data_IF_399684936146
#
_entry.id   IF_399684936146
#
_cell.length_a   1.000
_cell.length_b   1.000
_cell.length_c   1.000
_cell.angle_alpha   90.00
_cell.angle_beta   90.00
_cell.angle_gamma   90.00
#
_symmetry.space_group_name_H-M   'P 1'
#
loop_
_entity.id
_entity.type
_entity.pdbx_description
1 polymer ?
#
# COMPACT_ATOMS: atom_id res chain seq x y z
N UNK A 1 11.39 -0.43 10.91
CA UNK A 1 12.61 0.69 11.55
C UNK A 1 12.27 0.13 12.46
N UNK A 2 10.84 0.70 13.28
CA UNK A 2 10.92 0.93 14.82
C UNK A 2 11.56 2.30 15.38
N UNK A 3 12.46 2.29 16.36
CA UNK A 3 13.34 3.29 16.86
C UNK A 3 14.72 2.44 16.43
N UNK A 4 15.22 2.04 15.58
CA UNK A 4 16.45 2.16 15.30
C UNK A 4 17.00 0.77 15.63
N UNK A 5 18.25 0.62 15.13
CA UNK A 5 19.23 -0.77 16.41
C UNK A 5 19.24 -0.68 17.90
N UNK A 6 18.93 0.88 18.11
CA UNK A 6 19.26 1.18 19.51
C UNK A 6 17.97 1.58 19.98
N UNK A 7 16.64 1.75 19.79
CA UNK A 7 15.52 2.06 19.96
C UNK A 7 14.72 0.46 19.96
N UNK A 8 15.00 -0.13 18.65
CA UNK A 8 14.13 -1.37 18.74
C UNK A 8 14.89 -2.65 18.42
N UNK A 9 16.14 -2.83 19.31
CA UNK A 9 17.26 -3.89 19.11
C UNK A 9 16.48 -5.43 18.70
N UNK A 10 15.59 -5.43 18.97
CA UNK A 10 14.88 -7.13 18.28
C UNK A 10 14.56 -6.62 16.74
N UNK A 11 14.71 -5.71 16.31
CA UNK A 11 13.73 -5.94 14.78
C UNK A 11 15.40 -6.30 13.78
N UNK A 12 16.39 -6.02 14.74
CA UNK A 12 17.81 -6.09 13.89
C UNK A 12 18.22 -7.62 13.69
N UNK A 13 19.35 -7.57 12.92
CA UNK A 13 20.43 -8.68 12.72
C UNK A 13 21.45 -8.62 14.26
N UNK A 14 21.32 -9.91 15.09
CA UNK A 14 22.05 -9.81 16.63
C UNK A 14 23.77 -9.71 16.16
N UNK A 15 24.22 -10.44 14.83
CA UNK A 15 25.45 -10.12 14.49
C UNK A 15 25.78 -9.17 13.17
N UNK A 16 24.92 -8.30 12.98
CA UNK A 16 25.10 -7.51 12.18
C UNK A 16 23.76 -5.96 12.32
N UNK A 17 24.11 -5.49 13.41
CA UNK A 17 22.90 -4.42 13.82
C UNK A 17 22.92 -3.43 12.83
N UNK A 18 23.59 -3.26 11.33
CA UNK A 18 23.05 -2.77 10.06
C UNK A 18 21.79 -3.41 9.06
N UNK A 19 21.74 -4.40 9.31
CA UNK A 19 20.78 -5.20 9.03
C UNK A 19 19.44 -5.82 9.64
N UNK A 20 18.79 -5.83 9.08
CA UNK A 20 17.03 -6.18 9.79
C UNK A 20 16.97 -7.65 10.04
N UNK A 21 16.43 -8.29 10.90
CA UNK A 21 16.04 -9.41 10.79
C UNK A 21 15.73 -10.03 10.61
N UNK A 22 15.54 -11.23 9.71
CA UNK A 22 14.80 -12.10 8.71
C UNK A 22 14.17 -13.39 9.53
N UNK A 23 13.11 -13.62 9.31
CA UNK A 23 12.46 -14.32 10.22
C UNK A 23 12.58 -16.11 9.07
N UNK A 24 12.37 -16.91 9.65
CA UNK A 24 12.09 -18.18 8.96
C UNK A 24 10.69 -19.00 9.19
N UNK A 25 10.22 -19.80 7.51
CA UNK A 25 9.64 -20.18 7.82
C UNK A 25 9.40 -21.82 8.33
N UNK A 26 8.28 -22.48 8.16
CA UNK A 26 8.18 -23.94 9.04
C UNK A 26 9.37 -25.01 8.13
N UNK A 27 10.03 -24.32 7.41
CA UNK A 27 11.22 -25.48 6.88
C UNK A 27 12.91 -24.65 7.51
N UNK A 28 12.71 -23.91 7.64
CA UNK A 28 13.58 -22.79 8.29
C UNK A 28 14.25 -22.22 7.06
N UNK A 29 13.87 -21.66 6.17
CA UNK A 29 14.06 -21.11 4.84
C UNK A 29 13.72 -19.61 5.64
N UNK A 30 14.87 -18.43 4.86
CA UNK A 30 14.51 -16.80 5.12
C UNK A 30 13.37 -16.74 4.67
N UNK A 31 11.94 -16.81 4.70
CA UNK A 31 11.11 -16.93 3.75
C UNK A 31 9.88 -16.06 4.40
N UNK A 32 9.86 -15.91 5.96
CA UNK A 32 9.12 -15.06 6.94
C UNK A 32 9.59 -14.08 7.43
N UNK A 33 8.65 -13.12 8.06
CA UNK A 33 8.98 -12.25 8.70
C UNK A 33 9.72 -12.33 10.40
N UNK A 34 10.24 -11.82 10.69
CA UNK A 34 11.14 -11.97 12.85
C UNK A 34 9.59 -12.52 13.42
N UNK A 35 9.44 -13.43 13.75
CA UNK A 35 8.35 -13.59 14.80
C UNK A 35 8.62 -14.25 16.07
N UNK A 36 7.98 -14.27 17.19
CA UNK A 36 8.46 -14.43 18.50
C UNK A 36 8.26 -16.23 18.44
N UNK A 37 8.44 -16.29 20.08
CA UNK A 37 8.05 -18.23 20.73
C UNK A 37 6.33 -18.63 19.96
N UNK A 38 5.79 -17.64 20.22
CA UNK A 38 3.72 -17.92 19.85
C UNK A 38 3.63 -17.58 18.72
N UNK A 39 4.78 -17.08 17.66
CA UNK A 39 4.56 -16.79 16.12
C UNK A 39 4.25 -15.31 15.99
N UNK A 40 3.87 -14.55 16.39
CA UNK A 40 3.42 -13.28 16.61
C UNK A 40 4.80 -12.44 15.96
N UNK A 41 4.46 -12.15 14.69
CA UNK A 41 5.14 -10.42 14.13
C UNK A 41 6.17 -9.83 14.73
N UNK A 42 7.25 -9.57 14.79
CA UNK A 42 8.10 -8.39 15.20
C UNK A 42 7.93 -7.21 14.22
N UNK A 43 7.20 -6.34 14.26
CA UNK A 43 7.37 -5.79 12.87
C UNK A 43 7.58 -3.82 13.48
N UNK A 44 7.76 -3.10 13.10
CA UNK A 44 7.59 -1.91 13.48
C UNK A 44 6.14 -1.21 13.38
N UNK A 45 5.53 -2.07 12.40
CA UNK A 45 3.91 -2.04 12.44
C UNK A 45 2.97 -3.19 12.49
N UNK A 46 2.72 -3.66 13.46
CA UNK A 46 1.52 -4.73 13.49
C UNK A 46 0.51 -5.03 12.48
N UNK A 47 0.21 -4.16 11.99
CA UNK A 47 -0.85 -4.37 10.95
C UNK A 47 0.33 -4.96 9.90
N UNK A 48 1.20 -5.32 9.45
CA UNK A 48 1.88 -5.44 8.81
C UNK A 48 1.72 -7.21 8.51
N UNK A 49 1.36 -7.72 9.02
CA UNK A 49 1.02 -9.13 9.51
C UNK A 49 -0.80 -9.79 9.20
N UNK A 50 -1.48 -8.48 9.07
CA UNK A 50 -2.99 -9.02 8.72
C UNK A 50 -3.22 -9.81 7.75
N UNK A 51 -2.90 -9.65 6.59
CA UNK A 51 -2.45 -11.39 5.85
C UNK A 51 -1.62 -11.38 5.27
N UNK A 52 -1.10 -12.32 4.18
CA UNK A 52 0.11 -13.28 3.69
C UNK A 52 0.87 -12.37 2.97
N UNK A 53 -0.14 -11.28 2.12
CA UNK A 53 0.18 -10.65 0.98
C UNK A 53 1.27 -9.39 1.74
N UNK A 54 0.48 -8.94 2.68
CA UNK A 54 1.69 -7.54 3.48
C UNK A 54 2.57 -7.52 3.84
N UNK A 55 2.67 -9.54 4.43
CA UNK A 55 3.55 -9.84 5.41
C UNK A 55 4.75 -10.03 4.39
N UNK A 56 4.94 -11.12 3.19
CA UNK A 56 5.31 -11.39 2.21
C UNK A 56 6.26 -9.55 2.16
N UNK A 57 5.25 -8.75 1.55
CA UNK A 57 5.94 -7.80 0.97
C UNK A 57 6.51 -6.70 2.27
N UNK A 58 6.35 -7.16 3.38
CA UNK A 58 7.18 -6.65 4.70
C UNK A 58 8.71 -6.86 4.77
N UNK A 59 8.31 -8.79 4.31
CA UNK A 59 9.81 -9.48 3.84
C UNK A 59 10.57 -8.98 3.08
N UNK A 60 10.01 -8.38 1.90
CA UNK A 60 10.48 -8.12 0.88
C UNK A 60 11.76 -6.50 0.90
N UNK A 61 10.72 -5.86 1.43
CA UNK A 61 11.36 -4.56 2.41
C UNK A 61 12.72 -4.88 3.23
N UNK A 62 12.35 -5.79 4.09
CA UNK A 62 13.46 -6.56 5.17
C UNK A 62 14.61 -6.70 4.24
N UNK A 63 14.80 -7.60 3.42
CA UNK A 63 15.78 -8.13 2.27
C UNK A 63 16.05 -7.51 1.36
N UNK A 64 15.73 -5.92 0.95
CA UNK A 64 15.42 -4.82 0.19
C UNK A 64 16.82 -3.92 0.95
N UNK A 65 16.41 -3.44 2.31
CA UNK A 65 17.21 -3.02 3.16
C UNK A 65 18.47 -4.07 3.25
N UNK A 66 18.85 -4.89 3.65
CA UNK A 66 19.36 -5.84 4.10
C UNK A 66 20.28 -6.16 2.80
N UNK A 67 20.18 -5.99 1.48
CA UNK A 67 20.76 -6.14 -0.35
C UNK A 67 21.15 -4.55 -0.01
N UNK A 68 20.79 -3.40 0.41
CA UNK A 68 21.34 -2.21 0.42
C UNK A 68 22.61 -1.92 1.37
N UNK A 69 22.52 -2.29 2.35
CA UNK A 69 23.23 -2.55 3.35
C UNK A 69 24.93 -3.35 2.65
N UNK A 70 24.78 -4.72 2.09
CA UNK A 70 25.70 -4.58 1.12
C UNK A 70 26.32 -4.29 0.47
N UNK A 71 25.13 -3.39 -0.50
CA UNK A 71 25.78 -2.53 -1.48
C UNK A 71 26.85 -1.44 -1.22
N UNK A 72 25.69 -0.84 -0.24
CA UNK A 72 26.93 0.28 0.37
C UNK A 72 28.08 -0.23 0.45
N UNK A 73 28.52 -1.18 1.69
CA UNK A 73 29.73 -1.70 2.06
C UNK A 73 30.44 -1.98 0.72
N UNK A 74 30.13 -2.36 -0.42
CA UNK A 74 30.79 -2.93 -1.46
C UNK A 74 31.05 -1.26 -1.55
N UNK A 75 30.34 -0.39 -2.37
CA UNK A 75 30.97 0.74 -2.77
C UNK A 75 31.67 1.91 -1.40
N UNK A 76 32.17 0.63 -0.35
CA UNK A 76 33.22 1.45 0.67
C UNK A 76 32.96 2.73 1.55
N UNK A 77 31.45 2.66 1.55
CA UNK A 77 31.02 3.64 2.53
C UNK A 77 31.34 3.09 4.13
N UNK A 78 31.45 4.22 4.87
CA UNK A 78 32.09 4.10 6.02
C UNK A 78 30.76 3.69 7.32
N UNK A 79 31.34 2.10 7.45
CA UNK A 79 30.53 1.76 8.16
C UNK A 79 29.95 2.02 9.39
N UNK A 80 30.59 3.34 9.94
CA UNK A 80 29.64 4.15 10.94
C UNK A 80 28.28 5.07 10.31
N UNK A 81 28.25 4.72 9.04
CA UNK A 81 27.12 5.54 8.06
C UNK A 81 26.00 4.34 7.50
N UNK A 82 26.74 3.28 7.25
CA UNK A 82 25.81 2.12 6.41
C UNK A 82 24.14 2.11 6.75
N UNK A 83 23.98 2.05 7.78
CA UNK A 83 23.00 1.69 8.37
C UNK A 83 21.80 3.32 8.18
N UNK A 84 22.24 4.30 8.31
CA UNK A 84 21.75 5.50 8.07
C UNK A 84 21.49 6.07 6.48
N UNK A 85 22.49 5.65 5.65
CA UNK A 85 22.83 5.37 4.45
C UNK A 85 21.72 4.79 3.56
N UNK A 86 21.84 3.56 4.01
CA UNK A 86 20.60 1.99 3.92
C UNK A 86 19.29 2.87 4.07
N UNK A 87 18.86 2.85 5.16
CA UNK A 87 17.86 3.97 5.74
C UNK A 87 17.43 4.73 4.91
N UNK A 88 18.27 5.90 4.92
CA UNK A 88 17.71 6.71 3.55
C UNK A 88 17.71 6.33 2.21
N UNK A 89 18.42 5.86 1.90
CA UNK A 89 17.92 5.10 0.49
C UNK A 89 16.63 4.21 0.04
N UNK A 90 16.48 3.15 0.85
CA UNK A 90 15.43 2.43 0.94
C UNK A 90 14.16 3.48 0.90
N UNK A 91 13.79 4.59 2.09
CA UNK A 91 13.16 5.26 1.52
C UNK A 91 12.94 5.68 0.19
N UNK A 92 14.11 6.70 0.23
CA UNK A 92 13.88 7.44 -1.17
C UNK A 92 13.45 6.63 -2.42
N UNK A 93 13.48 5.31 -2.60
CA UNK A 93 13.17 4.51 -3.78
C UNK A 93 11.65 4.15 -3.47
N UNK A 94 11.59 4.24 -2.08
CA UNK A 94 9.98 3.55 -2.13
C UNK A 94 9.13 4.75 -2.04
N UNK A 95 9.68 6.27 -1.72
CA UNK A 95 8.70 7.69 -2.21
C UNK A 95 8.80 7.79 -3.84
N UNK A 96 9.99 7.26 -3.88
CA UNK A 96 10.07 7.23 -5.85
C UNK A 96 8.91 6.08 -6.70
N UNK A 97 8.89 5.08 -6.17
CA UNK A 97 7.89 4.36 -6.53
C UNK A 97 6.42 4.54 -6.24
N UNK A 98 6.24 5.31 -5.34
CA UNK A 98 4.93 5.69 -5.00
C UNK A 98 4.57 6.88 -5.97
N UNK A 99 5.52 7.89 -6.06
CA UNK A 99 5.18 8.67 -7.05
C UNK A 99 5.37 8.74 -8.73
N UNK A 100 6.35 7.36 -8.78
CA UNK A 100 6.20 7.52 -10.46
C UNK A 100 6.00 5.81 -10.99
N UNK A 101 5.25 5.22 -10.29
CA UNK A 101 4.74 3.93 -10.38
C UNK A 101 3.50 3.98 -9.91
N UNK A 102 2.67 3.99 -8.56
CA UNK A 102 2.00 3.74 -7.63
C UNK A 102 0.99 5.08 -8.14
N UNK A 103 0.82 5.93 -8.00
CA UNK A 103 0.33 7.39 -8.06
C UNK A 103 -0.13 7.76 -9.78
N UNK A 104 0.67 7.30 -11.09
CA UNK A 104 0.47 7.05 -12.05
C UNK A 104 -0.78 6.01 -12.02
N UNK A 105 -0.36 4.73 -11.62
CA UNK A 105 -1.34 3.85 -11.52
C UNK A 105 -2.58 3.75 -11.25
N UNK A 106 -2.83 4.25 -10.02
CA UNK A 106 -3.76 4.67 -9.12
C UNK A 106 -5.08 5.74 -9.32
N UNK A 107 -4.28 7.34 -9.51
CA UNK A 107 -4.80 8.47 -10.22
C UNK A 107 -4.76 8.45 -11.96
N UNK A 108 -3.97 8.22 -12.81
CA UNK A 108 -3.85 8.09 -14.01
C UNK A 108 -2.88 9.03 -13.84
N UNK A 109 -1.82 9.17 -15.04
CA UNK A 109 -1.11 9.94 -15.54
C UNK A 109 -1.31 11.74 -15.99
N UNK A 110 -2.23 11.61 -16.41
CA UNK A 110 -2.83 13.37 -16.50
C UNK A 110 -2.47 14.19 -15.01
N UNK A 111 -3.61 13.43 -14.25
CA UNK A 111 -3.27 14.06 -12.97
C UNK A 111 -2.14 14.04 -12.04
N UNK A 112 -1.01 12.80 -12.31
CA UNK A 112 0.14 13.14 -11.96
C UNK A 112 1.11 14.76 -12.30
N UNK A 113 1.15 14.38 -13.62
CA UNK A 113 1.61 15.18 -14.41
C UNK A 113 1.18 16.50 -14.00
N UNK A 114 -0.04 16.83 -13.64
CA UNK A 114 -0.52 18.42 -13.42
C UNK A 114 -0.03 19.28 -12.05
N UNK A 115 -0.74 17.92 -11.20
CA UNK A 115 0.14 18.14 -10.07
C UNK A 115 1.96 18.13 -10.29
N UNK A 116 2.65 17.66 -10.59
CA UNK A 116 3.87 17.53 -10.38
C UNK A 116 4.32 19.07 -11.04
N UNK A 117 3.73 19.27 -12.33
CA UNK A 117 3.92 20.91 -13.13
C UNK A 117 3.66 22.17 -12.21
N UNK A 118 2.70 21.85 -11.67
CA UNK A 118 1.26 23.18 -11.18
C UNK A 118 1.54 22.88 -9.64
N UNK A 119 1.84 22.03 -9.39
CA UNK A 119 1.45 22.06 -7.49
C UNK A 119 0.03 21.34 -7.09
N UNK A 120 0.12 21.09 -5.86
CA UNK A 120 -1.04 20.31 -4.93
C UNK A 120 -2.49 22.39 -5.05
N UNK A 121 -3.51 21.60 -5.16
CA UNK A 121 -4.41 23.10 -5.22
C UNK A 121 -5.13 22.63 -3.85
N UNK A 122 -5.81 21.58 -3.14
CA UNK A 122 -6.50 21.67 -2.05
C UNK A 122 -5.80 20.90 -0.77
N UNK A 123 -4.92 20.14 -0.74
CA UNK A 123 -3.72 19.54 0.16
C UNK A 123 -3.08 20.67 0.93
N UNK A 124 -3.32 21.09 2.09
CA UNK A 124 -2.52 22.18 2.68
C UNK A 124 -1.89 22.18 3.88
N UNK A 125 -0.94 22.58 4.57
CA UNK A 125 -0.79 22.36 5.68
C UNK A 125 0.24 23.13 6.12
N UNK A 126 0.12 23.36 7.81
CA UNK A 126 0.84 24.89 7.98
C UNK A 126 2.48 24.36 9.02
N UNK A 127 2.28 23.24 10.19
CA UNK A 127 3.85 23.00 10.29
C UNK A 127 4.18 21.77 10.05
N UNK A 128 2.94 21.05 10.40
CA UNK A 128 3.14 19.72 9.40
C UNK A 128 2.29 18.98 9.01
N UNK A 129 3.06 18.07 7.86
CA UNK A 129 1.94 17.52 6.91
C UNK A 129 0.62 16.19 7.76
N UNK A 130 -0.15 15.79 7.43
CA UNK A 130 -0.81 15.09 8.48
C UNK A 130 -2.01 14.47 7.01
N UNK A 131 -2.80 13.24 7.56
CA UNK A 131 -3.51 12.31 6.97
C UNK A 131 -4.83 12.87 7.31
N UNK A 132 -5.92 13.53 6.23
CA UNK A 132 -6.96 14.04 6.69
C UNK A 132 -7.62 12.58 6.79
N UNK A 133 -9.30 12.76 7.52
CA UNK A 133 -9.92 11.43 7.86
C UNK A 133 -10.62 11.39 5.86
N UNK A 134 -10.89 12.32 5.32
CA UNK A 134 -11.06 11.63 3.54
C UNK A 134 -10.21 10.92 3.34
N UNK A 135 -9.08 11.26 3.28
CA UNK A 135 -8.14 10.16 2.79
C UNK A 135 -8.14 8.71 3.39
N UNK A 136 -7.93 8.59 4.59
CA UNK A 136 -8.00 7.59 5.68
C UNK A 136 -9.36 7.24 5.87
N UNK A 137 -10.27 7.34 6.11
CA UNK A 137 -11.49 7.16 6.13
C UNK A 137 -12.76 6.77 4.90
N UNK A 138 -12.13 7.18 3.95
CA UNK A 138 -12.94 7.01 2.27
C UNK A 138 -11.67 6.94 1.35
N UNK A 139 -11.50 7.75 0.83
CA UNK A 139 -10.46 7.80 -0.16
C UNK A 139 -9.58 6.63 -0.75
N UNK A 140 -8.65 6.84 0.34
CA UNK A 140 -7.44 5.75 0.34
C UNK A 140 -7.73 3.88 0.72
N UNK A 141 -9.45 3.95 0.86
CA UNK A 141 -9.95 2.98 1.11
C UNK A 141 -10.33 2.05 -0.53
N UNK A 142 -9.81 2.66 -1.46
CA UNK A 142 -10.29 2.63 -2.89
C UNK A 142 -9.41 1.07 -2.72
N UNK A 143 -8.75 0.73 -3.02
CA UNK A 143 -7.93 -0.24 -2.53
C UNK A 143 -8.97 -2.08 -2.05
N UNK A 144 -10.45 -1.38 -1.37
CA UNK A 144 -10.89 -3.00 -0.98
C UNK A 144 -11.70 -3.55 -2.08
N UNK A 145 -11.72 -2.45 -3.22
CA UNK A 145 -12.56 -3.05 -4.41
C UNK A 145 -11.41 -4.00 -5.60
N UNK A 146 -10.49 -3.80 -5.21
CA UNK A 146 -9.35 -4.03 -5.53
C UNK A 146 -8.76 -5.51 -5.45
N UNK A 147 -9.29 -6.23 -4.32
CA UNK A 147 -8.85 -7.57 -3.90
C UNK A 147 -9.57 -8.34 -5.35
N UNK A 148 -9.13 -9.65 -5.07
CA UNK A 148 -9.46 -10.91 -6.05
C UNK A 148 -9.74 -11.70 -4.76
N UNK A 149 -11.06 -12.32 -6.01
CA UNK A 149 -11.92 -13.49 -4.72
C UNK A 149 -10.87 -14.87 -5.04
N UNK A 150 -9.66 -15.00 -5.91
CA UNK A 150 -8.88 -16.05 -5.84
C UNK A 150 -7.56 -15.59 -5.97
N UNK A 151 -6.92 -15.77 -5.16
CA UNK A 151 -5.16 -15.70 -6.21
C UNK A 151 -4.58 -17.29 -5.75
N UNK A 152 -3.54 -17.11 -7.00
CA UNK A 152 -2.55 -18.56 -7.06
C UNK A 152 -1.03 -17.54 -6.41
N UNK A 153 -0.49 -18.38 -5.16
CA UNK A 153 0.95 -17.81 -4.69
C UNK A 153 2.14 -18.19 -5.32
N UNK A 154 1.64 -19.27 -5.97
CA UNK A 154 3.71 -19.92 -6.44
C UNK A 154 3.47 -20.96 -7.20
N UNK A 155 4.30 -21.36 -7.99
CA UNK A 155 4.45 -22.82 -9.07
C UNK A 155 3.98 -23.92 -8.23
N UNK A 156 3.87 -23.87 -6.48
CA UNK A 156 3.35 -25.25 -6.06
C UNK A 156 1.75 -25.08 -6.02
N UNK A 157 1.34 -24.05 -6.83
CA UNK A 157 -0.32 -24.24 -7.23
C UNK A 157 -1.33 -23.84 -5.65
N UNK A 158 -0.19 -23.35 -4.85
CA UNK A 158 -1.32 -22.79 -3.40
C UNK A 158 -2.67 -21.61 -3.82
N UNK A 159 -3.53 -22.03 -3.69
CA UNK A 159 -4.47 -21.28 -4.76
C UNK A 159 -5.32 -20.85 -3.21
N UNK A 160 -6.35 -19.52 -3.19
CA UNK A 160 -7.16 -19.59 -2.13
C UNK A 160 -7.69 -17.67 -2.19
N UNK A 161 -8.17 -17.06 -1.36
CA UNK A 161 -8.83 -15.93 -1.09
C UNK A 161 -7.94 -15.37 0.43
N UNK A 162 -8.08 -13.93 0.19
CA UNK A 162 -7.39 -13.02 1.31
C UNK A 162 -7.61 -13.60 2.75
N UNK A 163 -8.77 -13.95 2.91
CA UNK A 163 -9.56 -14.20 4.18
C UNK A 163 -10.41 -15.92 3.87
N UNK A 164 -10.91 -16.44 4.48
CA UNK A 164 -9.71 -16.76 5.61
C UNK A 164 -8.37 -17.70 5.01
N UNK A 165 -8.69 -18.13 4.13
CA UNK A 165 -7.37 -18.87 3.51
C UNK A 165 -5.84 -18.04 4.15
N UNK A 166 -5.86 -16.81 3.52
CA UNK A 166 -4.38 -16.27 3.51
C UNK A 166 -4.69 -14.92 4.65
N UNK A 167 -5.22 -15.68 5.85
CA UNK A 167 -5.66 -14.59 6.74
C UNK A 167 -3.69 -14.53 7.80
N UNK A 168 -3.47 -13.44 8.23
CA UNK A 168 -1.94 -13.24 8.58
C UNK A 168 -1.87 -13.51 10.12
N UNK A 169 -1.01 -13.38 10.78
CA UNK A 169 -0.95 -13.40 12.46
C UNK A 169 -0.62 -14.71 12.76
N UNK A 170 0.03 -15.58 11.25
CA UNK A 170 0.76 -16.87 11.94
C UNK A 170 1.90 -17.33 11.34
N UNK A 171 2.66 -17.78 11.25
CA UNK A 171 3.46 -18.32 10.35
C UNK A 171 3.41 -18.39 9.25
N UNK A 172 4.44 -17.95 8.53
CA UNK A 172 4.00 -18.50 6.25
C UNK A 172 4.36 -20.25 6.47
N UNK A 173 3.57 -20.92 6.13
CA UNK A 173 3.97 -22.59 5.95
C UNK A 173 5.28 -22.10 4.22
N UNK A 174 5.77 -22.80 3.99
CA UNK A 174 6.44 -22.63 2.56
C UNK A 174 6.04 -23.03 1.36
N UNK A 175 4.92 -24.04 1.48
CA UNK A 175 3.94 -23.82 0.23
C UNK A 175 3.32 -22.68 0.00
N UNK A 176 2.76 -21.46 0.78
CA UNK A 176 2.32 -20.57 0.64
C UNK A 176 3.38 -18.96 0.52
N UNK A 177 4.57 -19.60 0.66
CA UNK A 177 5.51 -18.61 0.03
C UNK A 177 4.93 -17.70 -1.09
N UNK A 178 5.05 -16.55 -1.14
CA UNK A 178 4.56 -15.63 -2.75
C UNK A 178 5.41 -15.39 -3.39
N UNK A 179 5.26 -15.93 -4.59
CA UNK A 179 6.49 -15.57 -5.79
C UNK A 179 5.99 -14.72 -6.58
N UNK A 180 6.69 -13.30 -6.41
CA UNK A 180 6.12 -12.19 -6.87
C UNK A 180 6.46 -12.02 -8.29
N UNK A 181 7.00 -12.85 -8.89
CA UNK A 181 6.48 -13.18 -10.93
C UNK A 181 5.33 -13.41 -10.84
N UNK A 182 4.17 -13.91 -10.07
CA UNK A 182 2.55 -14.02 -9.95
C UNK A 182 1.81 -12.79 -10.06
N UNK A 183 2.72 -11.68 -9.56
CA UNK A 183 1.63 -10.47 -9.50
C UNK A 183 2.10 -8.94 -9.78
N UNK A 184 3.47 -9.06 -10.22
CA UNK A 184 4.83 -8.18 -11.10
C UNK A 184 4.46 -8.89 -12.53
N UNK A 185 5.20 -7.84 -13.17
CA UNK A 185 5.82 -8.10 -14.37
C UNK A 185 7.45 -8.43 -14.58
N UNK A 186 7.55 -9.14 -14.01
CA UNK A 186 8.97 -9.46 -13.96
C UNK A 186 9.64 -10.03 -14.68
N UNK A 187 8.83 -11.16 -15.61
CA UNK A 187 9.50 -12.16 -16.85
C UNK A 187 8.47 -11.73 -17.62
N UNK A 188 9.14 -11.54 -19.31
CA UNK A 188 8.14 -11.49 -20.08
C UNK A 188 7.36 -12.60 -20.80
N UNK A 189 7.26 -13.86 -19.99
CA UNK A 189 6.86 -14.82 -20.54
C UNK A 189 5.36 -15.17 -19.38
N UNK A 190 5.20 -14.60 -18.48
CA UNK A 190 4.05 -14.88 -17.25
C UNK A 190 3.05 -13.52 -17.34
N UNK A 191 2.09 -13.19 -17.82
CA UNK A 191 1.25 -12.20 -17.68
C UNK A 191 1.10 -12.02 -15.78
N UNK A 192 0.68 -10.43 -14.88
CA UNK A 192 0.88 -11.01 -13.55
C UNK A 192 -0.69 -11.00 -13.70
N UNK A 193 -1.20 -11.55 -11.89
CA UNK A 193 -2.18 -11.30 -11.88
C UNK A 193 -3.07 -9.88 -11.10
N UNK A 194 -3.37 -9.01 -12.23
CA UNK A 194 -3.82 -7.97 -12.05
C UNK A 194 -4.72 -8.05 -10.75
N UNK A 195 -4.72 -6.09 -9.89
CA UNK A 195 -5.78 -6.44 -9.19
C UNK A 195 -7.42 -6.45 -9.66
N UNK A 196 -8.59 -6.43 -9.57
CA UNK A 196 -10.11 -5.69 -9.90
C UNK A 196 -9.53 -4.36 -10.28
N UNK A 197 -11.20 -3.93 -11.08
CA UNK A 197 -10.95 -2.92 -11.25
C UNK A 197 -11.90 -1.78 -10.05
N UNK A 198 -11.57 -0.76 -9.95
CA UNK A 198 -11.96 0.20 -8.99
C UNK A 198 -13.25 0.28 -9.39
N UNK A 199 -14.33 -0.54 -8.81
CA UNK A 199 -15.88 -0.45 -8.47
C UNK A 199 -16.57 -0.54 -7.08
N UNK A 200 -17.85 -0.82 -7.28
CA UNK A 200 -18.53 -0.60 -6.35
C UNK A 200 -18.95 -2.07 -5.43
N UNK A 201 -18.48 -2.99 -6.12
CA UNK A 201 -18.24 -4.61 -5.90
C UNK A 201 -17.19 -5.18 -5.05
N UNK A 202 -17.33 -5.62 -4.48
CA UNK A 202 -16.04 -6.36 -3.60
C UNK A 202 -15.88 -7.40 -3.90
N UNK A 203 -14.87 -8.24 -3.03
CA UNK A 203 -14.78 -9.61 -3.36
C UNK A 203 -15.60 -10.58 -2.26
N UNK A 204 -15.97 -11.37 -2.12
CA UNK A 204 -16.81 -12.09 -1.24
C UNK A 204 -16.15 -11.83 0.32
N UNK A 205 -14.47 -12.22 0.11
CA UNK A 205 -13.77 -12.66 1.23
C UNK A 205 -13.81 -11.37 2.04
N UNK A 206 -14.51 -10.00 1.72
CA UNK A 206 -14.45 -8.87 2.28
C UNK A 206 -15.85 -8.48 2.87
N UNK A 207 -16.91 -9.47 2.83
CA UNK A 207 -18.41 -9.61 2.94
C UNK A 207 -18.47 -10.15 4.49
N UNK A 208 -17.66 -11.13 4.77
CA UNK A 208 -17.75 -12.02 6.18
C UNK A 208 -16.27 -12.46 6.27
N UNK A 209 -16.10 -11.19 6.91
CA UNK A 209 -14.48 -11.41 7.60
C UNK A 209 -14.03 -11.98 9.15
N UNK A 210 -13.34 -13.17 9.13
CA UNK A 210 -13.25 -13.57 10.21
C UNK A 210 -12.88 -12.65 11.30
N UNK A 211 -13.27 -13.49 12.54
CA UNK A 211 -13.28 -12.76 14.20
C UNK A 211 -11.67 -12.74 14.60
N UNK A 212 -10.65 -12.99 14.04
CA UNK A 212 -9.29 -12.61 14.13
C UNK A 212 -8.98 -11.18 13.34
N UNK A 213 -10.26 -10.65 12.41
CA UNK A 213 -9.67 -9.54 11.62
C UNK A 213 -10.53 -8.38 12.50
N UNK A 214 -12.08 -8.98 12.67
CA UNK A 214 -13.01 -7.54 12.90
C UNK A 214 -13.05 -7.53 14.31
N UNK A 215 -12.59 -9.06 15.13
CA UNK A 215 -12.67 -8.88 16.77
C UNK A 215 -14.32 -9.55 16.67
N UNK A 216 -14.72 -9.85 18.16
CA UNK A 216 -16.31 -9.83 18.62
C UNK A 216 -17.02 -8.89 17.77
N UNK A 217 -17.93 -9.36 17.34
CA UNK A 217 -19.18 -8.33 16.82
C UNK A 217 -20.54 -8.59 17.49
N UNK A 218 -20.81 -7.69 17.19
CA UNK A 218 -22.61 -7.58 17.78
C UNK A 218 -24.00 -7.77 16.72
N UNK A 219 -23.46 -7.70 16.04
CA UNK A 219 -24.38 -7.76 14.37
C UNK A 219 -23.58 -8.57 13.33
N UNK A 220 -23.94 -9.48 12.41
CA UNK A 220 -23.76 -9.87 11.55
C UNK A 220 -23.06 -9.04 10.47
N UNK A 221 -23.56 -7.97 10.16
CA UNK A 221 -22.86 -6.47 9.59
C UNK A 221 -22.15 -5.89 9.87
N UNK A 222 -21.49 -6.38 11.09
CA UNK A 222 -20.26 -5.59 11.33
C UNK A 222 -18.99 -6.58 11.05
N UNK A 223 -18.90 -8.06 10.28
CA UNK A 223 -18.18 -8.33 9.97
C UNK A 223 -18.07 -8.20 7.81
N UNK A 224 -19.16 -7.25 7.70
CA UNK A 224 -18.89 -6.98 6.24
C UNK A 224 -17.58 -5.79 6.36
N UNK A 225 -16.84 -5.45 5.70
CA UNK A 225 -15.92 -4.67 5.36
C UNK A 225 -16.50 -2.71 5.05
N UNK A 226 -17.26 -3.36 3.78
CA UNK A 226 -18.15 -1.89 3.23
C UNK A 226 -19.41 -1.86 4.50
N UNK A 227 -19.92 -2.48 5.03
CA UNK A 227 -20.50 -1.94 6.42
C UNK A 227 -19.77 -1.35 7.40
N UNK A 228 -18.74 -1.85 7.45
CA UNK A 228 -17.68 -0.97 8.72
C UNK A 228 -17.26 0.23 8.27
N UNK A 229 -16.88 0.45 6.67
CA UNK A 229 -16.04 1.90 5.75
C UNK A 229 -17.85 2.53 6.09
N UNK A 230 -18.43 2.23 5.82
CA UNK A 230 -19.63 2.93 5.77
C UNK A 230 -19.96 3.85 7.02
N UNK A 231 -20.11 3.12 7.83
CA UNK A 231 -20.19 3.54 9.28
C UNK A 231 -19.28 4.13 9.53
N UNK A 232 -18.38 3.45 9.61
CA UNK A 232 -16.61 4.58 10.30
C UNK A 232 -16.78 5.80 9.26
N UNK A 233 -17.69 6.40 7.95
CA UNK A 233 -17.90 7.71 7.32
C UNK A 233 -18.71 8.54 7.64
N UNK A 234 -19.99 7.66 8.39
CA UNK A 234 -21.05 8.63 9.03
C UNK A 234 -20.56 8.52 10.79
N UNK A 235 -19.63 8.21 11.60
CA UNK A 235 -19.43 8.49 12.69
C UNK A 235 -18.18 9.35 12.94
N UNK A 236 -17.85 9.80 11.31
CA UNK A 236 -16.52 10.73 11.27
C UNK A 236 -16.86 11.86 10.74
N UNK A 237 -18.60 11.96 10.37
CA UNK A 237 -19.37 13.23 10.08
C UNK A 237 -18.24 13.39 8.44
N UNK A 238 -18.01 12.68 7.74
CA UNK A 238 -17.28 12.82 6.49
C UNK A 238 -18.58 13.24 5.25
N UNK A 239 -18.34 14.49 4.57
CA UNK A 239 -18.53 14.94 3.65
C UNK A 239 -19.44 14.10 2.52
N UNK A 240 -20.16 14.13 1.91
CA UNK A 240 -20.76 13.39 1.20
C UNK A 240 -19.63 13.75 -0.45
N UNK A 241 -19.89 13.32 -1.69
CA UNK A 241 -18.88 12.61 -2.77
C UNK A 241 -19.20 13.88 -3.53
N UNK A 242 -20.80 14.12 -3.63
CA UNK A 242 -20.99 15.72 -4.18
C UNK A 242 -20.71 16.76 -3.75
N UNK A 243 -20.90 16.93 -2.18
CA UNK A 243 -19.86 18.00 -1.27
C UNK A 243 -18.62 18.35 -1.80
N UNK A 244 -17.79 17.32 -1.49
CA UNK A 244 -16.65 17.14 -2.11
C UNK A 244 -16.19 17.97 -3.72
N UNK A 245 -16.95 17.22 -4.53
CA UNK A 245 -17.12 17.30 -5.88
C UNK A 245 -17.14 18.78 -6.24
N UNK A 246 -18.28 19.63 -5.70
CA UNK A 246 -18.57 21.07 -5.43
C UNK A 246 -17.55 21.65 -5.03
N UNK A 247 -16.73 21.80 -4.10
CA UNK A 247 -15.87 22.69 -3.85
C UNK A 247 -14.29 22.10 -4.15
N UNK A 248 -14.05 21.49 -4.98
CA UNK A 248 -13.55 21.03 -5.82
C UNK A 248 -13.62 21.46 -7.51
N UNK A 249 -15.00 21.93 -7.76
CA UNK A 249 -14.96 22.63 -9.38
C UNK A 249 -15.23 21.22 -9.95
N UNK A 250 -15.62 20.19 -9.31
CA UNK A 250 -15.89 18.96 -10.30
C UNK A 250 -16.95 18.72 -10.33
N UNK A 251 -17.50 18.31 -12.02
CA UNK A 251 -19.14 17.96 -11.99
C UNK A 251 -19.64 16.39 -11.15
N UNK A 252 -20.71 16.86 -9.67
CA UNK A 252 -20.67 15.59 -9.30
C UNK A 252 -21.46 14.79 -10.08
N UNK A 253 -21.30 13.29 -10.22
CA UNK A 253 -21.64 12.70 -10.33
C UNK A 253 -23.87 12.22 -9.93
N UNK A 254 -24.31 12.23 -11.28
CA UNK A 254 -25.29 12.41 -10.98
C UNK A 254 -26.63 11.05 -10.52
N UNK A 255 -27.58 11.37 -9.60
CA UNK A 255 -28.25 10.13 -9.03
C UNK A 255 -28.54 8.92 -9.92
N UNK A 256 -28.78 8.80 -11.17
CA UNK A 256 -28.67 8.10 -11.99
C UNK A 256 -27.63 7.33 -11.98
N UNK A 257 -26.06 7.65 -12.12
CA UNK A 257 -24.85 7.49 -11.79
C UNK A 257 -24.78 7.14 -11.12
N UNK A 258 -24.88 6.93 -9.74
CA UNK A 258 -24.87 6.54 -8.23
C UNK A 258 -25.22 5.41 -8.26
N UNK A 259 -26.78 5.29 -8.55
CA UNK A 259 -27.74 4.42 -8.62
C UNK A 259 -28.02 3.40 -7.47
N UNK A 260 -27.97 4.49 -5.95
CA UNK A 260 -28.41 4.57 -5.00
C UNK A 260 -30.09 4.67 -4.34
N UNK A 261 -30.50 5.72 -5.31
CA UNK A 261 -31.79 6.10 -5.34
C UNK A 261 -33.07 4.61 -5.28
N UNK A 262 -32.50 3.86 -6.11
CA UNK A 262 -32.98 2.67 -6.55
C UNK A 262 -32.84 2.09 -5.72
N UNK A 263 -32.23 1.61 -4.80
CA UNK A 263 -32.09 1.05 -3.81
C UNK A 263 -32.72 2.09 -2.10
N UNK A 264 -33.36 2.65 -2.61
CA UNK A 264 -34.08 3.62 -1.09
C UNK A 264 -33.54 4.73 -0.63
N UNK A 265 -31.61 4.48 -1.16
CA UNK A 265 -31.18 6.15 -0.45
C UNK A 265 -31.90 7.43 -1.38
N UNK A 266 -31.75 8.26 -0.21
CA UNK A 266 -32.49 9.72 -0.54
C UNK A 266 -31.10 10.89 -0.58
N UNK A 267 -30.70 10.41 0.10
CA UNK A 267 -29.36 11.90 0.53
C UNK A 267 -28.51 11.97 -0.63
N UNK A 268 -27.49 12.36 -0.52
CA UNK A 268 -26.24 12.67 -0.99
C UNK A 268 -25.42 11.48 -0.76
N UNK A 269 -24.57 11.02 -1.61
CA UNK A 269 -23.67 10.13 -1.48
C UNK A 269 -22.57 9.76 -0.59
N UNK A 270 -22.35 8.48 0.36
CA UNK A 270 -21.61 8.26 1.23
C UNK A 270 -19.96 8.55 0.51
N UNK A 271 -18.97 9.64 0.98
CA UNK A 271 -17.72 9.71 0.20
C UNK A 271 -16.87 7.99 -0.33
N UNK A 272 -16.96 7.69 0.49
CA UNK A 272 -15.88 6.00 0.01
C UNK A 272 -16.82 5.54 -0.72
N UNK A 273 -18.61 5.10 -0.93
CA UNK A 273 -19.57 4.63 -2.11
C UNK A 273 -19.13 5.76 -3.07
N UNK A 274 -19.06 6.86 -3.14
CA UNK A 274 -18.88 7.68 -4.42
C UNK A 274 -17.29 7.80 -4.91
N UNK A 275 -16.50 7.68 -4.22
CA UNK A 275 -14.93 7.68 -4.68
C UNK A 275 -14.99 6.29 -5.52
N UNK A 276 -15.78 4.81 -5.59
CA UNK A 276 -16.11 3.86 -6.03
C UNK A 276 -16.59 3.69 -7.03
N UNK A 277 -17.73 4.48 -6.97
CA UNK A 277 -18.64 4.91 -8.34
C UNK A 277 -18.13 5.74 -9.44
N UNK A 278 -17.63 6.65 -8.86
CA UNK A 278 -16.67 7.52 -9.30
C UNK A 278 -15.99 6.87 -10.69
N UNK A 279 -14.97 6.65 -10.17
CA UNK A 279 -13.67 5.46 -10.84
C UNK A 279 -14.36 4.38 -11.81
N UNK A 280 -15.68 3.88 -11.18
CA UNK A 280 -16.27 2.92 -12.55
C UNK A 280 -16.85 3.81 -13.24
N UNK A 281 -17.41 5.02 -13.33
CA UNK A 281 -18.33 5.56 -14.20
C UNK A 281 -17.16 6.68 -15.19
N UNK A 282 -16.18 6.59 -14.34
CA UNK A 282 -15.32 8.19 -14.98
C UNK A 282 -14.06 7.30 -16.24
N UNK A 283 -13.60 6.18 -15.63
CA UNK A 283 -12.55 5.62 -15.79
C UNK A 283 -12.72 4.11 -15.59
N UNK A 284 -13.93 3.53 -16.17
CA UNK A 284 -14.17 2.29 -16.19
C UNK A 284 -13.69 1.22 -14.92
N UNK A 285 -13.31 2.00 -13.95
CA UNK A 285 -12.46 1.62 -13.02
C UNK A 285 -11.02 1.45 -12.98
N UNK A 286 -10.06 1.75 -14.26
CA UNK A 286 -8.63 1.50 -14.55
C UNK A 286 -8.00 2.26 -13.47
N UNK A 287 -8.59 3.10 -13.07
CA UNK A 287 -8.20 4.44 -12.38
C UNK A 287 -8.97 5.67 -10.83
N UNK A 288 -8.60 5.75 -10.38
CA UNK A 288 -9.30 6.67 -9.73
C UNK A 288 -10.17 7.94 -9.87
N UNK A 289 -11.37 8.19 -9.94
CA UNK A 289 -12.03 9.93 -10.65
C UNK A 289 -11.31 11.12 -10.17
N UNK A 290 -12.10 12.10 -10.49
CA UNK A 290 -11.43 13.48 -10.57
C UNK A 290 -11.73 13.59 -8.48
N UNK A 291 -12.44 13.42 -8.05
CA UNK A 291 -12.46 13.76 -6.49
C UNK A 291 -11.88 12.64 -5.72
N UNK A 292 -11.40 11.15 -6.03
CA UNK A 292 -10.67 10.50 -5.62
C UNK A 292 -9.48 10.66 -5.36
N UNK A 293 -9.29 10.79 -6.80
CA UNK A 293 -7.78 10.77 -7.70
C UNK A 293 -7.33 12.19 -6.86
N UNK A 294 -7.95 13.18 -6.62
CA UNK A 294 -7.00 14.43 -5.99
C UNK A 294 -7.26 14.27 -4.63
N UNK A 295 -7.86 13.72 -3.71
CA UNK A 295 -7.99 13.04 -2.35
C UNK A 295 -6.39 12.66 -2.00
N UNK A 296 -6.49 11.80 -3.12
CA UNK A 296 -4.79 10.62 -3.08
C UNK A 296 -3.74 11.32 -3.45
N UNK A 297 -3.65 11.40 -4.19
CA UNK A 297 -2.14 12.18 -4.99
C UNK A 297 -1.87 13.20 -4.48
N UNK A 298 -2.78 14.13 -3.91
CA UNK A 298 -2.34 15.56 -3.36
C UNK A 298 -1.77 15.00 -1.94
N UNK A 299 -2.71 14.01 -1.12
CA UNK A 299 -2.09 13.74 0.33
C UNK A 299 -0.71 13.09 0.00
N UNK A 300 -0.64 12.06 -0.32
CA UNK A 300 0.76 11.39 -1.32
C UNK A 300 1.45 12.34 -1.01
N UNK A 301 1.63 13.24 -2.21
CA UNK A 301 2.45 14.37 -2.69
C UNK A 301 3.02 15.55 -1.79
N UNK A 302 1.79 15.88 -0.85
CA UNK A 302 2.17 16.92 0.19
C UNK A 302 2.41 16.65 1.83
N UNK A 303 2.52 14.85 1.70
CA UNK A 303 3.64 14.36 2.76
C UNK A 303 4.80 14.27 2.52
N UNK A 304 4.79 13.64 1.11
CA UNK A 304 6.28 13.30 0.38
C UNK A 304 7.41 15.01 0.15
N UNK A 305 6.05 15.88 -0.08
CA UNK A 305 6.85 17.41 -0.19
C UNK A 305 7.08 17.93 1.22
N UNK A 306 6.17 18.00 2.10
CA UNK A 306 6.38 18.28 3.74
C UNK A 306 7.45 17.44 4.46
N UNK A 307 7.92 16.62 4.26
CA UNK A 307 9.15 15.38 4.73
C UNK A 307 11.04 16.33 4.78
N UNK A 308 11.28 16.98 5.19
CA UNK A 308 12.19 17.36 5.29
C UNK A 308 13.84 16.30 4.70
N UNK A 309 13.13 15.13 4.99
CA UNK A 309 14.32 14.03 4.92
C UNK A 309 13.60 13.24 3.47
N UNK A 310 12.64 13.97 2.53
CA UNK A 310 12.41 13.06 1.00
C UNK A 310 13.18 13.44 -0.13
N UNK A 311 13.48 12.50 -0.95
CA UNK A 311 14.03 12.57 -1.66
C UNK A 311 13.76 13.71 -2.94
N UNK A 312 12.88 14.44 -2.52
CA UNK A 312 12.33 15.75 -3.49
C UNK A 312 12.71 16.89 -2.41
N UNK A 313 13.06 16.77 -1.34
CA UNK A 313 13.64 17.78 -0.85
C UNK A 313 15.17 17.96 -0.99
N UNK A 314 16.24 17.27 -1.39
CA UNK A 314 17.08 16.81 -1.43
C UNK A 314 17.97 18.12 -2.25
N UNK A 315 19.16 17.97 -1.34
CA UNK A 315 19.65 19.95 -2.17
C UNK A 315 20.19 19.66 -3.42
N UNK A 316 20.55 18.61 -4.12
CA UNK A 316 20.59 18.12 -5.23
C UNK A 316 19.46 17.24 -6.02
N UNK A 317 18.88 17.31 -6.88
CA UNK A 317 17.54 16.55 -7.67
C UNK A 317 18.53 15.02 -8.22
N UNK A 318 17.61 14.80 -7.09
CA UNK A 318 17.70 13.11 -6.74
C UNK A 318 17.00 12.00 -7.89
N UNK A 319 18.12 10.79 -8.57
CA UNK A 319 17.21 10.13 -9.43
C UNK A 319 17.80 8.22 -8.66
N UNK A 320 16.71 7.24 -8.79
CA UNK A 320 17.25 6.13 -8.29
C UNK A 320 18.66 5.81 -8.89
N UNK A 321 19.47 4.83 -7.94
CA UNK A 321 21.06 4.91 -7.93
C UNK A 321 20.85 4.03 -8.12
N UNK A 322 19.87 3.03 -7.70
CA UNK A 322 19.97 1.43 -7.74
C UNK A 322 20.29 0.85 -9.15
N UNK A 323 20.75 -0.59 -9.21
CA UNK A 323 20.11 -1.01 -10.42
C UNK A 323 18.70 -1.27 -10.92
N UNK A 324 18.45 -0.88 -11.79
CA UNK A 324 16.92 -1.22 -12.57
C UNK A 324 16.96 -1.42 -14.20
N UNK A 325 15.82 -1.72 -14.52
CA UNK A 325 15.50 -1.91 -16.26
C UNK A 325 15.68 -0.78 -16.62
N UNK A 326 15.66 0.70 -16.10
CA UNK A 326 15.84 1.52 -17.05
C UNK A 326 16.98 2.66 -16.07
N UNK A 327 18.07 2.84 -16.75
CA UNK A 327 18.88 4.09 -15.61
C UNK A 327 17.97 5.34 -15.38
N UNK A 328 18.14 5.52 -14.00
CA UNK A 328 17.46 6.87 -13.09
C UNK A 328 16.02 6.58 -13.10
N UNK A 329 15.50 5.26 -13.23
CA UNK A 329 14.38 5.04 -12.83
C UNK A 329 14.19 3.68 -12.18
N UNK A 330 13.39 2.98 -11.36
CA UNK A 330 13.10 2.52 -10.43
C UNK A 330 11.86 1.85 -10.13
N UNK A 331 11.17 0.72 -10.32
CA UNK A 331 9.99 -0.07 -10.27
C UNK A 331 10.10 -0.84 -8.43
N UNK A 332 8.67 -0.95 -8.50
CA UNK A 332 8.66 -2.64 -7.45
C UNK A 332 9.52 -3.49 -7.95
N UNK A 333 9.01 -4.00 -9.14
CA UNK A 333 10.05 -4.79 -10.03
C UNK A 333 11.19 -5.12 -9.72
N UNK A 334 11.84 -4.12 -9.67
CA UNK A 334 13.30 -3.68 -9.78
C UNK A 334 13.87 -3.70 -8.30
N UNK A 335 12.91 -3.24 -7.04
CA UNK A 335 12.97 -3.69 -5.92
C UNK A 335 12.86 -5.20 -5.03
N UNK A 336 12.25 -6.03 -5.92
CA UNK A 336 12.17 -6.99 -5.59
C UNK A 336 13.43 -8.14 -6.40
N UNK A 337 13.60 -7.81 -7.42
CA UNK A 337 15.27 -8.42 -8.23
C UNK A 337 16.31 -8.01 -7.03
N UNK A 338 16.43 -7.28 -6.87
CA UNK A 338 17.59 -6.34 -6.13
C UNK A 338 17.76 -6.96 -4.92
N UNK A 339 16.18 -7.21 -3.60
CA UNK A 339 16.26 -7.77 -2.85
C UNK A 339 16.32 -9.31 -2.80
N UNK A 340 16.34 -9.81 -4.59
CA UNK A 340 16.59 -11.20 -3.97
C UNK A 340 14.79 -12.05 -3.35
N UNK A 341 13.50 -11.47 -3.99
CA UNK A 341 12.72 -12.25 -3.54
C UNK A 341 12.08 -12.21 -4.82
N UNK A 342 12.58 -12.16 -6.17
CA UNK A 342 11.81 -12.67 -7.08
C UNK A 342 13.07 -13.80 -8.48
#
# INVERSE_FOLDING_TARGET
>A
YGGGPTGSPYLYDLDDADKLLIGVNDQGELADVPRNRQGRALLGDARNDVHLFISQLHLAFLKFHNAIVDYLRAERVPGAQVFAEAQRLVRWHYQWIVVNEFLPLSVGDDLVSDLLANGLKFYTFVEQPYIPVEFADAAYRFGHSQVRSIYTLNNGGAKGQVFPDFAGTCPVPHDRVIDWAYFFSVDQGRPPQASKLIDTILAHSLSDLPTSVVGETKTAQEHSLAYRDLVRGEALDLPSGEAIAREMGVEPLSTSEVGLYDLGWKSETPLWFYILKEAEVRNRGEWLGEVGGRIVAEVLLGLIDGDPSSYRNAETEWQPVLPGAQPGHFTMTDLFRFAGAV
#
